data_IF_253626644231
#
_entry.id   IF_253626644231
#
_cell.length_a   1.000
_cell.length_b   1.000
_cell.length_c   1.000
_cell.angle_alpha   90.00
_cell.angle_beta   90.00
_cell.angle_gamma   90.00
#
_symmetry.space_group_name_H-M   'P 1'
#
loop_
_entity.id
_entity.type
_entity.pdbx_description
1 polymer ?
#
# COMPACT_ATOMS: atom_id res chain seq x y z
N UNK A 1 -51.42 30.89 4.90
CA UNK A 1 -50.76 30.24 6.03
C UNK A 1 -50.83 29.00 5.95
N UNK A 2 -49.76 28.38 5.31
CA UNK A 2 -48.48 27.74 6.01
C UNK A 2 -48.90 26.58 7.15
N UNK A 3 -49.14 25.48 6.31
CA UNK A 3 -48.06 24.70 7.75
C UNK A 3 -48.23 23.00 7.09
N UNK A 4 -47.66 22.67 5.80
CA UNK A 4 -47.49 21.10 5.63
C UNK A 4 -45.93 21.14 5.16
N UNK A 5 -45.17 21.30 6.47
CA UNK A 5 -43.43 21.24 5.88
C UNK A 5 -42.55 20.82 7.84
N UNK A 6 -43.47 19.84 8.11
CA UNK A 6 -43.28 19.59 9.64
C UNK A 6 -42.64 18.45 10.22
N UNK A 7 -43.06 17.05 9.04
CA UNK A 7 -43.38 15.70 9.60
C UNK A 7 -41.97 14.81 8.34
N UNK A 8 -40.78 15.50 8.14
CA UNK A 8 -40.05 15.17 7.24
C UNK A 8 -38.60 14.93 7.61
N UNK A 9 -37.94 16.11 8.60
CA UNK A 9 -36.94 16.01 8.78
C UNK A 9 -36.15 15.32 9.95
N UNK A 10 -36.93 14.53 10.89
CA UNK A 10 -36.60 14.03 11.69
C UNK A 10 -35.98 12.39 11.55
N UNK A 11 -36.10 11.56 10.40
CA UNK A 11 -35.39 10.70 10.39
C UNK A 11 -34.40 10.62 9.59
N UNK A 12 -33.83 11.69 9.60
CA UNK A 12 -32.44 11.59 8.11
C UNK A 12 -31.50 11.80 9.41
N UNK A 13 -31.08 12.69 10.74
CA UNK A 13 -30.24 12.81 12.17
C UNK A 13 -29.87 12.16 12.34
N UNK A 14 -30.40 10.61 12.52
CA UNK A 14 -30.18 9.85 14.00
C UNK A 14 -29.48 8.98 12.99
N UNK A 15 -28.86 8.41 11.94
CA UNK A 15 -28.18 8.24 10.86
C UNK A 15 -26.52 8.65 10.72
N UNK A 16 -26.35 9.78 11.62
CA UNK A 16 -25.41 10.06 10.81
C UNK A 16 -24.54 9.99 12.69
N UNK A 17 -24.73 10.19 13.35
CA UNK A 17 -24.16 9.48 14.43
C UNK A 17 -23.43 8.50 15.37
N UNK A 18 -23.99 7.52 14.63
CA UNK A 18 -23.43 5.89 14.35
C UNK A 18 -22.04 5.60 13.90
N UNK A 19 -21.97 6.42 13.08
CA UNK A 19 -20.91 6.38 11.81
C UNK A 19 -19.71 7.19 12.21
N UNK A 20 -19.87 7.95 13.30
CA UNK A 20 -18.67 9.10 13.68
C UNK A 20 -17.91 8.61 14.79
N UNK A 21 -18.72 7.45 15.70
CA UNK A 21 -18.15 7.02 17.19
C UNK A 21 -17.28 5.28 16.43
N UNK A 22 -16.66 4.91 15.40
CA UNK A 22 -15.90 3.89 14.77
C UNK A 22 -14.54 5.03 14.54
N UNK A 23 -14.81 6.14 14.30
CA UNK A 23 -12.87 6.51 14.09
C UNK A 23 -11.75 6.76 15.10
N UNK A 24 -12.39 7.00 16.65
CA UNK A 24 -11.50 7.66 17.86
C UNK A 24 -11.44 6.16 18.60
N UNK A 25 -11.13 5.13 18.25
CA UNK A 25 -10.75 4.10 19.54
C UNK A 25 -9.70 2.78 18.96
N UNK A 26 -9.07 3.84 17.52
CA UNK A 26 -8.02 2.67 16.83
C UNK A 26 -6.73 3.07 16.77
N UNK A 27 -6.52 3.84 18.20
CA UNK A 27 -5.72 3.93 19.08
C UNK A 27 -5.14 2.73 19.91
N UNK A 28 -5.83 1.56 19.46
CA UNK A 28 -4.85 0.16 20.10
C UNK A 28 -3.30 0.55 19.79
N UNK A 29 -2.65 0.26 20.68
CA UNK A 29 -1.23 0.41 20.85
C UNK A 29 -0.37 -0.63 19.25
N UNK A 30 -0.32 -0.24 18.38
CA UNK A 30 -0.02 -0.91 17.39
C UNK A 30 1.46 -1.51 18.31
N UNK A 31 1.56 -2.83 17.94
CA UNK A 31 3.14 -3.50 18.52
C UNK A 31 4.27 -2.51 17.45
N UNK A 32 5.42 -2.76 17.79
CA UNK A 32 6.79 -2.25 17.05
C UNK A 32 6.84 -2.84 15.54
N UNK A 33 6.28 -3.94 15.83
CA UNK A 33 6.41 -4.54 14.21
C UNK A 33 5.83 -4.22 13.17
N UNK A 34 4.40 -4.25 13.54
CA UNK A 34 3.64 -3.71 12.23
C UNK A 34 3.42 -2.41 12.63
N UNK A 35 4.16 -1.53 12.95
CA UNK A 35 4.45 -0.04 13.11
C UNK A 35 5.78 0.24 12.00
N UNK A 36 6.74 -0.96 12.40
CA UNK A 36 8.14 -1.04 11.67
C UNK A 36 7.42 -1.64 10.13
N UNK A 37 6.57 -2.16 10.04
CA UNK A 37 6.18 -2.76 8.76
C UNK A 37 5.82 -1.79 8.11
N UNK A 38 5.34 -1.00 8.55
CA UNK A 38 3.82 0.13 7.73
C UNK A 38 5.20 1.20 7.17
N UNK A 39 5.67 1.19 8.36
CA UNK A 39 7.13 2.16 7.88
C UNK A 39 7.70 2.16 6.85
N UNK A 40 8.36 0.54 6.88
CA UNK A 40 9.07 -0.19 5.21
C UNK A 40 7.97 -0.20 3.90
N UNK A 41 7.17 -0.33 4.63
CA UNK A 41 6.48 -0.44 3.09
C UNK A 41 5.64 1.19 2.65
N UNK A 42 5.90 2.30 3.32
CA UNK A 42 5.77 3.70 2.94
C UNK A 42 7.03 4.08 1.89
N UNK A 43 8.18 3.05 2.59
CA UNK A 43 9.89 3.81 2.27
C UNK A 43 9.54 2.62 0.76
N UNK A 44 9.45 1.97 1.06
CA UNK A 44 9.39 1.26 -0.40
C UNK A 44 8.25 1.76 -1.81
N UNK A 45 7.36 2.23 -1.27
CA UNK A 45 6.08 2.68 -2.27
C UNK A 45 6.43 3.67 -2.87
N UNK A 46 7.05 5.21 -1.42
CA UNK A 46 7.89 6.38 -2.13
C UNK A 46 9.40 6.47 -2.74
N UNK A 47 10.12 5.08 -2.04
CA UNK A 47 11.98 4.90 -3.64
C UNK A 47 11.09 3.99 -5.11
N UNK A 48 9.74 3.47 -4.98
CA UNK A 48 9.19 3.04 -5.99
C UNK A 48 8.88 3.86 -7.10
N UNK A 49 8.20 5.22 -6.47
CA UNK A 49 7.87 6.35 -7.15
C UNK A 49 9.22 7.32 -7.61
N UNK A 50 10.35 6.89 -7.58
CA UNK A 50 11.22 7.80 -7.70
C UNK A 50 12.53 7.15 -8.52
N UNK A 51 12.26 5.36 -8.42
CA UNK A 51 12.93 4.98 -9.18
C UNK A 51 12.97 4.82 -10.68
N UNK A 52 13.88 5.19 -11.35
CA UNK A 52 14.65 5.66 -12.61
C UNK A 52 14.59 3.82 -13.43
N UNK A 53 14.34 3.60 -14.61
CA UNK A 53 14.73 2.55 -15.34
C UNK A 53 15.96 2.31 -15.16
N UNK A 54 16.08 0.75 -15.07
CA UNK A 54 17.95 0.65 -14.87
C UNK A 54 18.94 0.46 -13.86
N UNK A 55 17.64 1.37 -12.65
CA UNK A 55 18.69 1.51 -11.74
C UNK A 55 18.13 0.39 -10.63
N UNK A 56 19.55 -0.92 -11.23
CA UNK A 56 19.38 -1.73 -10.31
C UNK A 56 19.34 -2.10 -8.81
N UNK A 57 20.75 -0.96 -8.20
CA UNK A 57 21.08 -0.83 -6.66
C UNK A 57 19.93 -0.60 -5.93
N UNK A 58 19.02 0.91 -6.85
CA UNK A 58 17.59 0.95 -5.93
C UNK A 58 16.53 0.44 -5.82
N UNK A 59 16.85 -1.13 -6.79
CA UNK A 59 15.75 -1.55 -6.69
C UNK A 59 15.69 -2.86 -5.92
N UNK A 60 17.22 -3.15 -5.99
CA UNK A 60 17.61 -4.27 -4.77
C UNK A 60 17.78 -3.98 -3.80
N UNK A 61 17.70 -2.67 -3.05
CA UNK A 61 17.22 -1.86 -1.83
C UNK A 61 16.13 -1.61 -1.40
N UNK A 62 15.31 -1.58 -2.20
CA UNK A 62 13.56 -1.67 -2.18
C UNK A 62 13.34 -2.85 -1.69
N UNK A 63 13.70 -3.89 -2.83
CA UNK A 63 13.44 -5.36 -2.72
C UNK A 63 13.91 -5.70 -1.07
N UNK A 64 14.84 -5.90 -0.35
CA UNK A 64 15.48 -5.69 0.55
C UNK A 64 14.44 -5.23 1.38
N UNK A 65 14.05 -4.06 1.58
CA UNK A 65 13.04 -3.05 2.77
C UNK A 65 11.62 -4.12 2.37
N UNK A 66 11.60 -3.88 1.15
CA UNK A 66 10.17 -5.40 1.14
C UNK A 66 9.98 -6.10 1.93
N UNK A 67 10.99 -7.33 1.78
CA UNK A 67 11.23 -8.44 2.39
C UNK A 67 11.32 -8.08 4.06
N UNK A 68 11.91 -6.95 4.14
CA UNK A 68 12.17 -6.57 5.46
C UNK A 68 10.85 -6.28 6.26
N UNK A 69 10.20 -5.80 5.65
CA UNK A 69 8.44 -5.71 6.14
C UNK A 69 7.53 -6.66 6.01
N UNK A 70 8.09 -7.78 5.16
CA UNK A 70 7.53 -9.13 5.63
C UNK A 70 7.71 -9.85 6.64
N UNK A 71 8.82 -9.35 7.02
CA UNK A 71 9.37 -10.53 8.44
C UNK A 71 8.82 -10.04 9.61
N UNK A 72 8.44 -8.41 9.15
CA UNK A 72 7.68 -7.91 10.37
C UNK A 72 6.13 -8.23 10.78
N UNK A 73 5.76 -7.78 9.55
CA UNK A 73 4.73 -8.56 9.33
C UNK A 73 4.27 -9.83 10.04
N UNK A 74 5.32 -11.08 9.55
CA UNK A 74 5.48 -12.52 10.22
C UNK A 74 5.52 -12.60 11.83
N UNK A 75 6.01 -11.63 12.34
CA UNK A 75 6.26 -11.21 13.78
C UNK A 75 5.49 -10.58 14.40
N UNK A 76 4.93 -9.55 13.94
CA UNK A 76 3.88 -8.98 14.75
C UNK A 76 3.10 -9.53 15.08
N UNK A 77 2.35 -9.29 16.48
CA UNK A 77 1.37 -9.83 17.54
C UNK A 77 0.08 -9.29 16.96
N UNK A 78 -0.24 -8.59 16.77
CA UNK A 78 -1.11 -7.30 16.14
C UNK A 78 -1.75 -8.05 15.02
N UNK A 79 -2.25 -8.78 14.55
CA UNK A 79 -2.38 -10.13 13.30
C UNK A 79 -4.12 -9.50 13.77
N UNK A 80 -4.68 -9.46 14.38
CA UNK A 80 -5.95 -9.29 14.55
C UNK A 80 -6.49 -7.75 14.25
N UNK A 81 -5.68 -7.09 14.01
CA UNK A 81 -5.96 -5.54 14.09
C UNK A 81 -6.16 -5.15 12.51
N UNK A 82 -7.02 -4.63 11.99
CA UNK A 82 -7.62 -4.13 10.86
C UNK A 82 -6.43 -3.14 9.75
N UNK A 83 -5.25 -3.05 10.28
CA UNK A 83 -3.70 -1.99 10.48
C UNK A 83 -3.18 -3.12 9.73
N UNK A 84 -3.01 -4.16 10.58
CA UNK A 84 -2.36 -5.29 9.64
C UNK A 84 -2.85 -6.40 8.66
N UNK A 85 -4.12 -6.16 8.36
CA UNK A 85 -4.89 -6.50 7.08
C UNK A 85 -4.24 -5.46 6.11
N UNK A 86 -4.42 -4.41 6.10
CA UNK A 86 -4.24 -3.43 5.72
C UNK A 86 -2.45 -3.32 4.96
N UNK A 87 -1.82 -3.70 5.97
CA UNK A 87 -0.41 -3.53 5.74
C UNK A 87 0.12 -4.79 5.03
N UNK A 88 -0.59 -6.44 5.26
CA UNK A 88 -0.48 -7.29 3.82
C UNK A 88 -0.99 -6.78 3.07
N UNK A 89 -1.96 -6.31 2.07
CA UNK A 89 -2.73 -5.94 0.97
C UNK A 89 -1.79 -5.26 0.26
N UNK A 90 -1.32 -4.26 1.00
CA UNK A 90 -0.20 -3.24 0.78
C UNK A 90 0.99 -3.86 0.54
N UNK A 91 1.72 -4.60 1.20
CA UNK A 91 2.77 -5.49 0.65
C UNK A 91 2.84 -6.10 -0.36
N UNK A 92 1.41 -7.16 -1.03
CA UNK A 92 1.20 -7.39 -1.92
C UNK A 92 1.31 -6.73 -3.62
N UNK A 93 0.50 -5.86 -3.04
CA UNK A 93 0.36 -4.93 -3.97
C UNK A 93 2.28 -3.84 -4.46
N UNK A 94 3.15 -4.12 -3.85
CA UNK A 94 3.78 -3.61 -4.09
C UNK A 94 4.93 -4.55 -4.67
N UNK A 95 4.87 -5.79 -3.88
CA UNK A 95 5.68 -6.37 -4.72
C UNK A 95 5.04 -7.18 -6.18
N UNK A 96 3.99 -6.99 -6.41
CA UNK A 96 3.53 -7.18 -7.83
C UNK A 96 4.13 -6.06 -8.64
N UNK A 97 4.09 -4.85 -8.52
CA UNK A 97 4.64 -3.44 -8.52
C UNK A 97 6.01 -4.02 -9.14
N UNK A 98 7.01 -4.50 -8.09
CA UNK A 98 8.29 -4.45 -7.93
C UNK A 98 8.17 -5.83 -9.33
N UNK A 99 7.40 -6.91 -9.66
CA UNK A 99 7.81 -7.87 -10.26
C UNK A 99 7.08 -6.97 -12.05
N UNK A 100 6.89 -6.11 -12.07
CA UNK A 100 6.01 -5.28 -13.02
C UNK A 100 7.23 -4.41 -13.76
N UNK A 101 7.79 -3.94 -12.88
CA UNK A 101 9.04 -2.75 -13.16
C UNK A 101 10.30 -3.89 -13.64
N UNK A 102 10.37 -4.85 -13.02
CA UNK A 102 11.44 -5.82 -13.29
C UNK A 102 10.78 -6.33 -15.15
N UNK A 103 9.83 -6.64 -15.57
CA UNK A 103 9.39 -7.58 -16.11
C UNK A 103 9.65 -6.58 -17.37
N UNK A 104 8.75 -4.89 -17.21
CA UNK A 104 9.25 -4.22 -17.67
C UNK A 104 10.89 -3.84 -18.46
N UNK A 105 11.98 -3.86 -17.73
CA UNK A 105 13.10 -3.73 -17.70
C UNK A 105 13.56 -4.82 -18.80
N UNK A 106 13.74 -6.25 -18.48
CA UNK A 106 13.78 -7.39 -19.33
C UNK A 106 13.24 -7.35 -20.58
N UNK A 107 12.03 -7.03 -20.68
CA UNK A 107 11.48 -6.32 -21.94
C UNK A 107 12.44 -5.48 -22.91
N UNK A 108 13.04 -4.56 -22.31
CA UNK A 108 13.12 -3.35 -23.25
C UNK A 108 14.65 -3.38 -23.24
N UNK A 109 15.60 -4.73 -22.74
CA UNK A 109 16.90 -4.96 -22.68
C UNK A 109 16.73 -5.94 -24.08
N UNK A 110 15.86 -6.55 -24.38
CA UNK A 110 15.41 -7.92 -24.93
C UNK A 110 15.54 -6.95 -26.45
N UNK A 111 14.45 -5.96 -26.29
CA UNK A 111 14.14 -4.69 -27.39
C UNK A 111 15.49 -4.05 -27.96
N UNK A 112 16.48 -3.51 -26.87
CA UNK A 112 17.61 -3.00 -27.55
C UNK A 112 18.20 -3.87 -28.10
N UNK A 113 18.76 -5.08 -27.20
CA UNK A 113 19.25 -6.07 -28.13
C UNK A 113 18.93 -6.66 -29.75
N UNK A 114 18.03 -7.16 -29.67
CA UNK A 114 17.50 -7.82 -31.05
C UNK A 114 17.40 -5.89 -32.46
N UNK A 115 17.43 -4.65 -31.65
CA UNK A 115 17.57 -3.51 -32.79
C UNK A 115 19.22 -3.22 -33.05
N UNK A 116 20.20 -3.99 -32.13
CA UNK A 116 21.62 -3.46 -32.43
C UNK A 116 22.14 -5.00 -33.00
N UNK A 117 21.44 -5.37 -33.22
CA UNK A 117 21.91 -6.99 -34.03
C UNK A 117 21.87 -6.29 -35.62
N UNK A 118 22.97 -6.32 -36.43
CA UNK A 118 23.28 -5.81 -37.34
C UNK A 118 22.67 -7.07 -38.62
N UNK A 119 21.94 -6.81 -39.93
CA UNK A 119 21.02 -7.55 -40.79
C UNK A 119 22.09 -8.69 -41.22
N UNK A 120 21.58 -9.79 -41.66
CA UNK A 120 22.05 -10.93 -42.28
C UNK A 120 23.06 -10.70 -43.94
#
# INVERSE_FOLDING_TARGET
>A
MANTILNTCCCFMFQVALLYNMAVDQAQAMDADLNLATRALNDVSKGLERLRPGDVSNYNRLSAKLNKAAKYLESTTSKSLPEFTAAVKRWGELQTRMADIAKAWNASQQQAQAASRPPP
#
